data_IF_579076648960
#
_entry.id   IF_579076648960
#
_cell.length_a   1.000
_cell.length_b   1.000
_cell.length_c   1.000
_cell.angle_alpha   90.00
_cell.angle_beta   90.00
_cell.angle_gamma   90.00
#
_symmetry.space_group_name_H-M   'P 1'
#
loop_
_entity.id
_entity.type
_entity.pdbx_description
1 polymer ?
#
# COMPACT_ATOMS: atom_id res chain seq x y z
N UNK A 1 55.06 -99.48 -32.24
CA UNK A 1 55.43 -99.08 -33.37
C UNK A 1 54.30 -97.93 -34.01
N UNK A 2 55.01 -96.79 -34.88
CA UNK A 2 53.88 -95.56 -35.57
C UNK A 2 53.36 -94.38 -34.26
N UNK A 3 53.93 -93.84 -34.07
CA UNK A 3 52.86 -92.13 -33.62
C UNK A 3 52.43 -91.55 -34.39
N UNK A 4 51.29 -90.92 -34.73
CA UNK A 4 50.76 -90.12 -35.40
C UNK A 4 50.12 -88.70 -34.80
N UNK A 5 51.57 -87.78 -34.78
CA UNK A 5 51.11 -86.66 -33.78
C UNK A 5 49.61 -85.53 -34.39
N UNK A 6 49.06 -85.57 -33.53
CA UNK A 6 47.77 -84.79 -34.08
C UNK A 6 47.86 -83.23 -33.79
N UNK A 7 48.72 -82.24 -34.54
CA UNK A 7 48.72 -80.79 -34.33
C UNK A 7 47.37 -80.21 -34.14
N UNK A 8 46.68 -79.85 -33.05
CA UNK A 8 46.11 -78.66 -32.82
C UNK A 8 46.01 -77.11 -33.27
N UNK A 9 45.48 -76.68 -34.18
CA UNK A 9 45.72 -75.27 -34.66
C UNK A 9 44.55 -74.42 -33.99
N UNK A 10 45.50 -73.69 -33.17
CA UNK A 10 44.50 -72.60 -32.32
C UNK A 10 44.21 -71.44 -33.05
N UNK A 11 42.72 -71.35 -33.89
CA UNK A 11 42.33 -69.98 -34.27
C UNK A 11 42.30 -69.22 -33.06
N UNK A 12 43.05 -67.77 -33.64
CA UNK A 12 42.32 -66.88 -32.74
C UNK A 12 41.67 -66.47 -33.56
N UNK A 13 40.67 -65.67 -32.47
CA UNK A 13 39.48 -64.91 -32.64
C UNK A 13 39.63 -63.24 -33.70
N UNK A 14 39.63 -63.30 -34.54
CA UNK A 14 39.85 -61.64 -35.36
C UNK A 14 38.94 -60.44 -34.54
N UNK A 15 38.89 -59.96 -33.58
CA UNK A 15 38.01 -58.93 -33.43
C UNK A 15 38.42 -57.80 -34.05
N UNK A 16 37.76 -57.58 -34.98
CA UNK A 16 37.84 -56.25 -36.02
C UNK A 16 37.15 -54.93 -35.17
N UNK A 17 37.40 -54.47 -34.56
CA UNK A 17 37.29 -53.31 -33.56
C UNK A 17 36.68 -52.03 -35.04
N UNK A 18 35.99 -52.21 -35.04
CA UNK A 18 34.82 -50.87 -36.40
C UNK A 18 34.81 -50.23 -35.47
N UNK A 19 35.77 -49.23 -35.51
CA UNK A 19 35.38 -47.74 -34.55
C UNK A 19 35.00 -46.93 -35.94
N UNK A 20 33.83 -46.55 -35.83
CA UNK A 20 33.53 -46.27 -37.00
C UNK A 20 33.75 -44.35 -36.99
N UNK A 21 34.63 -44.57 -38.06
CA UNK A 21 35.06 -42.36 -38.18
C UNK A 21 33.73 -41.77 -38.62
N UNK A 22 33.16 -41.18 -37.64
CA UNK A 22 32.25 -40.02 -37.74
C UNK A 22 32.64 -39.13 -38.78
N UNK A 23 32.18 -38.59 -39.49
CA UNK A 23 32.51 -38.20 -41.12
C UNK A 23 32.66 -36.54 -40.41
N UNK A 24 33.90 -36.14 -41.17
CA UNK A 24 34.18 -34.23 -40.74
C UNK A 24 32.78 -33.73 -40.79
N UNK A 25 31.88 -34.35 -41.88
CA UNK A 25 30.94 -33.14 -42.09
C UNK A 25 29.46 -33.58 -40.84
N UNK A 26 29.96 -34.89 -40.48
CA UNK A 26 28.83 -35.03 -39.52
C UNK A 26 29.45 -34.23 -37.80
N UNK A 27 30.46 -34.31 -37.98
CA UNK A 27 31.00 -33.66 -36.06
C UNK A 27 30.67 -31.63 -36.71
N UNK A 28 30.92 -31.30 -38.09
CA UNK A 28 31.04 -29.92 -38.03
C UNK A 28 28.85 -29.64 -37.57
N UNK A 29 28.32 -30.44 -38.11
CA UNK A 29 26.83 -29.94 -37.94
C UNK A 29 26.16 -30.47 -36.55
N UNK A 30 27.09 -31.38 -35.66
CA UNK A 30 26.79 -31.76 -34.37
C UNK A 30 28.08 -30.53 -33.54
N UNK A 31 28.54 -30.03 -33.68
CA UNK A 31 29.03 -28.82 -33.48
C UNK A 31 28.20 -27.47 -33.63
N UNK A 32 27.56 -27.21 -34.67
CA UNK A 32 27.06 -26.26 -34.89
C UNK A 32 25.70 -26.16 -34.08
N UNK A 33 24.48 -27.39 -33.88
CA UNK A 33 23.96 -27.98 -33.31
C UNK A 33 23.88 -27.47 -31.53
N UNK A 34 24.98 -28.20 -31.52
CA UNK A 34 25.66 -27.64 -29.63
C UNK A 34 25.85 -26.21 -29.82
N UNK A 35 26.57 -25.70 -30.16
CA UNK A 35 26.35 -23.70 -30.53
C UNK A 35 25.20 -23.24 -30.37
N UNK A 36 24.24 -23.71 -31.18
CA UNK A 36 22.96 -23.38 -31.07
C UNK A 36 22.28 -23.55 -29.84
N UNK A 37 22.07 -24.57 -29.51
CA UNK A 37 21.71 -25.04 -28.28
C UNK A 37 22.07 -24.22 -27.24
N UNK A 38 23.56 -23.98 -26.95
CA UNK A 38 23.78 -22.89 -26.08
C UNK A 38 23.69 -21.29 -25.92
N UNK A 39 23.30 -21.12 -27.27
CA UNK A 39 23.07 -19.87 -27.27
C UNK A 39 21.28 -19.81 -26.78
N UNK A 40 20.77 -20.50 -27.29
CA UNK A 40 19.25 -20.87 -27.04
C UNK A 40 19.64 -20.88 -25.49
N UNK A 41 20.00 -21.60 -24.82
CA UNK A 41 20.34 -21.94 -23.06
C UNK A 41 20.73 -20.54 -22.30
N UNK A 42 21.53 -19.68 -23.24
CA UNK A 42 21.72 -18.58 -22.86
C UNK A 42 20.93 -17.28 -23.02
N UNK A 43 20.14 -17.32 -24.31
CA UNK A 43 18.84 -16.65 -24.08
C UNK A 43 18.03 -16.72 -23.36
N UNK A 44 17.82 -17.95 -23.06
CA UNK A 44 16.27 -18.08 -21.95
C UNK A 44 17.05 -17.69 -20.72
N UNK A 45 18.15 -18.07 -20.32
CA UNK A 45 18.53 -17.53 -18.60
C UNK A 45 18.83 -16.30 -18.86
N UNK A 46 19.08 -15.71 -20.06
CA UNK A 46 18.63 -13.91 -20.12
C UNK A 46 17.64 -13.62 -19.79
N UNK A 47 16.47 -14.36 -20.65
CA UNK A 47 15.21 -13.67 -20.32
C UNK A 47 14.65 -13.81 -19.02
N UNK A 48 15.41 -14.87 -18.20
CA UNK A 48 14.71 -15.17 -17.14
C UNK A 48 14.92 -14.50 -16.00
N UNK A 49 16.52 -14.23 -16.17
CA UNK A 49 17.36 -13.11 -15.20
C UNK A 49 16.39 -11.99 -15.64
N UNK A 50 16.34 -10.74 -17.01
CA UNK A 50 15.44 -9.33 -17.01
C UNK A 50 14.43 -10.15 -16.46
N UNK A 51 13.60 -10.74 -16.71
CA UNK A 51 11.97 -11.09 -15.95
C UNK A 51 12.28 -11.16 -14.65
N UNK A 52 12.99 -11.64 -14.04
CA UNK A 52 13.11 -11.71 -12.48
C UNK A 52 13.66 -10.61 -11.35
N UNK A 53 14.09 -9.59 -12.88
CA UNK A 53 14.78 -8.54 -12.04
C UNK A 53 14.01 -7.19 -12.57
N UNK A 54 12.88 -6.78 -12.51
CA UNK A 54 11.95 -6.00 -12.83
C UNK A 54 11.15 -5.57 -11.21
N UNK A 55 12.10 -5.03 -10.33
CA UNK A 55 11.89 -4.45 -9.01
C UNK A 55 10.52 -3.33 -9.50
N UNK A 56 9.82 -3.98 -8.60
CA UNK A 56 8.48 -2.69 -8.42
C UNK A 56 9.07 -1.54 -8.37
N UNK A 57 8.45 -0.64 -8.67
CA UNK A 57 8.15 0.43 -8.64
C UNK A 57 8.50 0.73 -6.72
N UNK A 58 9.92 1.95 -6.59
CA UNK A 58 9.12 2.23 -4.78
C UNK A 58 7.88 2.39 -4.53
N UNK A 59 7.22 2.96 -5.00
CA UNK A 59 6.35 4.02 -5.30
C UNK A 59 4.87 2.83 -5.46
N UNK A 60 5.00 1.48 -5.75
CA UNK A 60 4.01 0.51 -6.13
C UNK A 60 4.67 -0.21 -4.97
N UNK A 61 5.07 -0.36 -4.27
CA UNK A 61 5.99 -1.65 -3.42
C UNK A 61 4.78 -1.68 -2.06
N UNK A 62 3.92 -2.61 -1.82
CA UNK A 62 2.89 -2.39 -1.03
C UNK A 62 3.01 -3.14 0.50
N UNK A 63 4.28 -4.08 0.85
CA UNK A 63 4.94 -5.11 0.98
C UNK A 63 4.81 -4.46 2.29
N UNK A 64 4.65 -3.54 2.60
CA UNK A 64 5.13 -2.84 4.09
C UNK A 64 3.95 -2.30 5.08
N UNK A 65 2.35 -2.76 3.94
CA UNK A 65 1.36 -2.06 4.10
C UNK A 65 0.64 -3.29 4.90
N UNK A 66 -0.46 -3.23 6.03
CA UNK A 66 -1.35 -4.07 6.45
C UNK A 66 -3.24 -3.57 6.24
N UNK A 67 -3.70 -4.59 5.97
CA UNK A 67 -5.50 -4.47 6.84
C UNK A 67 -5.79 -3.73 7.95
N UNK A 68 -5.58 -2.60 8.58
CA UNK A 68 -5.85 -2.38 9.71
C UNK A 68 -7.00 -3.29 10.55
N UNK A 69 -7.78 -3.66 10.19
CA UNK A 69 -9.16 -4.64 10.78
C UNK A 69 -9.03 -5.95 11.02
N UNK A 70 -7.52 -6.26 10.13
CA UNK A 70 -7.18 -7.74 10.45
C UNK A 70 -6.19 -7.52 11.63
N UNK A 71 -5.55 -6.38 11.90
CA UNK A 71 -4.71 -6.45 13.41
C UNK A 71 -5.84 -5.73 14.67
N UNK A 72 -6.45 -5.05 14.44
CA UNK A 72 -8.01 -4.09 15.22
C UNK A 72 -9.49 -4.76 14.68
N UNK A 73 -9.91 -5.92 15.20
CA UNK A 73 -10.77 -6.57 14.38
C UNK A 73 -12.32 -5.24 14.92
N UNK A 74 -11.93 -4.59 15.79
CA UNK A 74 -13.52 -3.56 16.22
C UNK A 74 -12.95 -2.56 16.15
N UNK A 75 -11.88 -2.15 15.22
CA UNK A 75 -12.52 -0.79 14.51
C UNK A 75 -13.05 -0.80 13.58
N UNK A 76 -14.18 0.30 13.28
CA UNK A 76 -15.04 0.71 12.91
C UNK A 76 -14.07 1.66 11.36
N UNK A 77 -14.52 1.08 10.20
CA UNK A 77 -14.47 2.30 8.99
C UNK A 77 -15.34 2.64 8.51
N UNK A 78 -15.40 3.70 8.30
CA UNK A 78 -16.82 4.99 7.65
C UNK A 78 -15.47 5.74 6.44
N UNK A 79 -14.79 4.69 5.63
CA UNK A 79 -14.25 5.48 4.25
C UNK A 79 -14.84 6.51 3.52
N UNK A 80 -14.76 7.68 3.82
CA UNK A 80 -15.79 9.06 3.52
C UNK A 80 -15.24 8.66 1.63
N UNK A 81 -13.89 8.36 1.31
CA UNK A 81 -13.49 8.62 -0.25
C UNK A 81 -13.52 7.39 -0.84
N UNK A 82 -13.84 6.13 -0.58
CA UNK A 82 -14.60 5.37 -0.86
C UNK A 82 -16.43 5.38 -1.65
N UNK A 83 -16.74 6.53 -0.65
CA UNK A 83 -18.43 6.82 -0.60
C UNK A 83 -18.60 8.43 -1.84
N UNK A 84 -19.51 8.65 -1.81
CA UNK A 84 -20.09 10.01 -2.41
C UNK A 84 -19.79 11.01 -1.46
N UNK A 85 -19.97 10.38 0.10
CA UNK A 85 -20.08 11.92 1.05
C UNK A 85 -18.86 12.19 1.36
N UNK A 86 -18.66 12.89 0.61
CA UNK A 86 -16.98 13.68 0.72
C UNK A 86 -17.00 15.12 0.22
N UNK A 87 -16.00 16.08 0.26
CA UNK A 87 -16.09 17.41 0.00
C UNK A 87 -15.94 17.50 -1.19
N UNK A 88 -15.90 16.47 -2.23
CA UNK A 88 -15.90 16.45 -4.07
C UNK A 88 -17.32 16.12 -4.33
N UNK A 89 -18.06 15.33 -3.29
CA UNK A 89 -19.13 14.39 -3.31
C UNK A 89 -19.02 13.42 -4.87
N UNK A 90 -18.33 12.58 -4.70
CA UNK A 90 -18.52 11.90 -5.78
C UNK A 90 -17.27 10.32 -4.89
N UNK A 91 -17.06 9.38 -5.49
CA UNK A 91 -16.55 8.20 -5.24
C UNK A 91 -15.09 8.57 -5.96
N UNK A 92 -13.81 8.71 -5.06
CA UNK A 92 -12.49 9.39 -5.47
C UNK A 92 -11.51 8.16 -5.63
N UNK A 93 -10.92 8.52 -7.24
CA UNK A 93 -9.91 7.32 -7.53
C UNK A 93 -9.30 6.54 -6.72
N UNK A 94 -8.44 5.69 -6.90
CA UNK A 94 -7.75 4.79 -6.31
C UNK A 94 -8.31 4.10 -5.00
N UNK A 95 -9.49 4.50 -4.74
CA UNK A 95 -9.95 3.38 -3.38
C UNK A 95 -11.09 2.32 -4.24
N UNK A 96 -10.64 1.74 -4.37
CA UNK A 96 -11.12 0.27 -4.98
C UNK A 96 -12.18 -0.69 -3.94
N UNK A 97 -11.71 -0.46 -2.47
CA UNK A 97 -12.31 -0.99 -1.64
C UNK A 97 -12.96 -0.70 -0.29
N UNK A 98 -13.66 -0.58 0.41
CA UNK A 98 -13.78 -0.06 1.44
C UNK A 98 -12.91 0.05 2.87
N UNK A 99 -11.72 -0.38 2.39
CA UNK A 99 -10.70 -0.83 3.24
C UNK A 99 -9.54 -0.08 3.78
N UNK A 100 -8.78 0.40 5.41
CA UNK A 100 -8.32 0.91 5.72
C UNK A 100 -6.97 0.50 5.56
N UNK A 101 -5.80 1.34 5.33
CA UNK A 101 -4.28 0.62 4.94
C UNK A 101 -3.73 1.57 5.79
N UNK A 102 -2.21 1.16 6.50
CA UNK A 102 -1.46 1.44 7.29
C UNK A 102 -0.11 0.67 6.56
N UNK A 103 0.80 1.47 7.02
CA UNK A 103 1.83 0.62 7.46
C UNK A 103 2.07 0.01 7.82
N UNK A 104 2.92 -0.78 8.65
CA UNK A 104 2.38 -1.95 9.35
C UNK A 104 2.97 -1.07 10.96
N UNK A 105 4.24 -0.40 11.16
CA UNK A 105 4.29 0.28 12.03
C UNK A 105 3.81 1.65 12.55
N UNK A 106 3.08 2.25 11.84
CA UNK A 106 1.54 2.97 11.91
C UNK A 106 0.87 1.91 12.57
N UNK A 107 0.51 1.21 12.42
CA UNK A 107 -1.23 0.00 12.84
C UNK A 107 -0.74 -0.40 13.64
N UNK A 108 0.82 -0.50 14.09
CA UNK A 108 0.62 -1.26 15.38
C UNK A 108 0.74 -0.27 16.61
N UNK A 109 0.96 1.03 16.09
CA UNK A 109 1.19 2.62 16.97
C UNK A 109 -0.20 2.73 17.53
N UNK A 110 -0.97 2.25 15.97
CA UNK A 110 -3.04 2.35 16.21
C UNK A 110 -3.12 1.54 17.32
N UNK A 111 -3.03 0.38 17.12
CA UNK A 111 -3.67 -0.45 17.98
C UNK A 111 -3.11 -0.59 19.48
N UNK A 112 -1.85 -0.05 19.92
CA UNK A 112 -2.36 0.83 21.36
C UNK A 112 -3.03 1.34 21.63
N UNK A 113 -3.12 2.55 20.71
CA UNK A 113 -3.84 4.00 21.09
C UNK A 113 -5.20 3.43 21.10
N UNK A 114 -5.64 1.81 20.40
CA UNK A 114 -7.33 1.99 20.19
C UNK A 114 -7.27 0.75 21.27
N UNK A 115 -6.34 0.43 22.02
CA UNK A 115 -6.57 -0.53 22.86
C UNK A 115 -6.57 0.33 24.12
N UNK A 116 -6.17 1.59 24.41
CA UNK A 116 -6.23 2.20 25.29
C UNK A 116 -7.75 3.31 25.65
N UNK A 117 -7.70 3.27 24.09
CA UNK A 117 -9.66 4.25 24.18
C UNK A 117 -10.32 2.48 24.48
N UNK A 118 -10.25 1.61 24.66
CA UNK A 118 -11.54 0.60 24.38
C UNK A 118 -11.50 0.67 26.17
N UNK A 119 -10.29 0.80 27.20
CA UNK A 119 -10.54 0.93 28.43
C UNK A 119 -11.17 1.98 28.96
N UNK A 120 -11.32 3.02 27.75
CA UNK A 120 -11.94 4.32 28.83
C UNK A 120 -13.61 4.34 28.29
N UNK A 121 -14.17 3.14 27.12
CA UNK A 121 -15.27 2.64 26.60
C UNK A 121 -15.39 3.76 25.52
N UNK A 122 -14.34 3.63 24.80
CA UNK A 122 -14.28 4.36 23.53
C UNK A 122 -13.48 3.02 22.14
N UNK A 123 -14.45 3.48 20.88
CA UNK A 123 -13.73 2.82 19.61
C UNK A 123 -13.12 3.85 19.10
N UNK A 124 -12.30 3.52 18.34
CA UNK A 124 -11.92 4.27 17.16
C UNK A 124 -12.56 3.82 15.53
N UNK A 125 -12.94 5.26 14.88
CA UNK A 125 -13.71 5.35 13.17
C UNK A 125 -12.64 5.89 12.80
N UNK A 126 -12.35 5.09 11.82
CA UNK A 126 -11.80 5.92 10.63
C UNK A 126 -12.67 6.44 9.42
N UNK A 127 -12.36 7.68 8.58
CA UNK A 127 -12.82 7.99 7.80
C UNK A 127 -11.40 7.99 6.65
N UNK A 128 -10.21 8.20 6.86
CA UNK A 128 -9.25 7.81 6.14
C UNK A 128 -8.14 7.57 6.83
N UNK A 129 -7.09 6.93 5.74
CA UNK A 129 -5.74 6.20 5.84
C UNK A 129 -4.60 6.51 4.92
N UNK A 130 -4.36 5.37 4.13
CA UNK A 130 -3.64 5.73 3.18
C UNK A 130 -4.68 6.17 2.04
N UNK A 131 -4.00 6.96 1.20
CA UNK A 131 -4.54 7.49 -0.19
C UNK A 131 -3.77 7.64 -1.12
N UNK A 132 -4.20 6.68 -1.85
CA UNK A 132 -3.20 6.80 -3.48
C UNK A 132 -2.59 8.01 -3.64
N UNK A 133 -1.97 8.32 -4.64
CA UNK A 133 -1.38 9.66 -5.60
C UNK A 133 -2.52 9.75 -6.14
N UNK A 134 -3.03 9.03 -6.74
CA UNK A 134 -4.69 9.01 -8.01
C UNK A 134 -5.72 9.59 -7.22
N UNK A 135 -5.70 9.75 -5.86
CA UNK A 135 -6.94 10.45 -5.20
C UNK A 135 -6.17 11.83 -5.05
N UNK A 136 -5.19 11.67 -4.73
CA UNK A 136 -4.63 13.19 -4.55
C UNK A 136 -5.17 14.20 -5.68
N UNK A 137 -4.60 13.36 -6.81
CA UNK A 137 -4.71 13.93 -8.35
C UNK A 137 -6.34 14.31 -8.55
N UNK A 138 -7.35 13.37 -7.96
CA UNK A 138 -8.74 13.44 -8.11
C UNK A 138 -9.04 15.07 -7.40
N UNK A 139 -8.86 15.05 -6.28
CA UNK A 139 -8.44 16.14 -5.29
C UNK A 139 -8.29 17.80 -6.09
N UNK A 140 -6.73 17.76 -6.97
CA UNK A 140 -6.39 18.58 -7.94
C UNK A 140 -7.31 19.01 -9.27
N UNK A 141 -7.67 17.66 -9.33
CA UNK A 141 -8.49 18.20 -10.45
C UNK A 141 -10.29 19.15 -10.41
N UNK A 142 -10.86 18.32 -8.84
CA UNK A 142 -11.90 18.81 -8.25
C UNK A 142 -11.32 20.24 -8.13
N UNK A 143 -10.47 20.61 -7.36
CA UNK A 143 -9.57 22.07 -7.02
C UNK A 143 -10.13 22.83 -8.30
N UNK A 144 -9.28 22.22 -9.40
CA UNK A 144 -9.42 23.63 -10.49
C UNK A 144 -10.87 23.89 -11.09
N UNK A 145 -11.57 22.52 -11.14
CA UNK A 145 -13.37 23.34 -11.11
C UNK A 145 -14.04 23.87 -10.22
N UNK A 146 -13.55 25.41 -10.49
CA UNK A 146 -14.56 26.62 -9.25
C UNK A 146 -16.30 26.34 -9.13
N UNK A 147 -16.69 26.10 -10.61
CA UNK A 147 -18.11 25.47 -10.70
C UNK A 147 -18.41 24.29 -9.75
N UNK A 148 -18.30 23.39 -9.25
CA UNK A 148 -18.14 21.85 -8.25
C UNK A 148 -17.95 22.40 -7.09
N UNK A 149 -19.61 22.89 -6.56
CA UNK A 149 -19.69 23.82 -5.00
C UNK A 149 -20.68 22.49 -4.59
N UNK A 150 -21.08 21.48 -4.95
CA UNK A 150 -22.34 20.77 -5.04
C UNK A 150 -22.15 20.49 -3.08
N UNK A 151 -21.07 20.14 -2.65
CA UNK A 151 -20.76 19.67 -1.05
C UNK A 151 -20.13 20.93 -0.06
N UNK A 152 -20.65 22.48 -0.94
CA UNK A 152 -20.23 23.21 -0.04
C UNK A 152 -20.61 23.41 1.16
N UNK A 153 -21.96 23.66 1.40
CA UNK A 153 -22.81 23.47 2.11
C UNK A 153 -22.86 22.57 3.91
N UNK A 154 -21.79 21.30 3.24
CA UNK A 154 -21.14 20.48 4.71
C UNK A 154 -19.73 20.59 4.82
N UNK A 155 -18.94 21.16 4.11
CA UNK A 155 -17.43 20.93 3.82
C UNK A 155 -17.01 22.54 4.27
N UNK A 156 -17.48 23.48 3.62
CA UNK A 156 -16.67 24.44 3.61
C UNK A 156 -18.07 25.80 3.04
N UNK A 157 -18.77 25.80 4.32
CA UNK A 157 -20.06 26.53 4.05
C UNK A 157 -19.63 28.36 3.99
N UNK A 158 -18.41 28.64 5.10
CA UNK A 158 -18.06 29.77 4.83
C UNK A 158 -16.72 29.84 4.52
N UNK A 159 -16.95 29.64 3.26
CA UNK A 159 -15.24 29.79 2.60
C UNK A 159 -15.90 29.49 0.86
N UNK A 160 -15.28 30.47 -0.25
CA UNK A 160 -15.48 30.13 -1.65
C UNK A 160 -14.81 28.87 -1.95
N UNK A 161 -15.03 28.57 -2.80
CA UNK A 161 -14.12 27.30 -3.44
C UNK A 161 -12.56 27.89 -3.62
N UNK A 162 -11.97 28.95 -4.13
CA UNK A 162 -11.13 29.66 -4.05
C UNK A 162 -10.24 30.16 -2.87
N UNK A 163 -10.52 30.45 -1.50
CA UNK A 163 -10.40 30.28 -0.48
C UNK A 163 -10.45 28.98 0.09
N UNK A 164 -10.75 28.17 -0.21
CA UNK A 164 -10.38 26.71 0.34
C UNK A 164 -8.92 26.74 -0.37
N UNK A 165 -8.53 26.90 -1.11
CA UNK A 165 -7.31 26.70 -2.07
C UNK A 165 -5.94 27.91 -1.08
N UNK A 166 -6.37 29.28 -1.38
CA UNK A 166 -5.72 29.94 -0.84
C UNK A 166 -5.07 29.48 0.71
N UNK A 167 -6.35 29.02 1.28
CA UNK A 167 -5.74 28.22 2.63
C UNK A 167 -5.12 27.17 2.43
N UNK A 168 -4.53 26.93 1.48
CA UNK A 168 -3.89 25.38 1.54
C UNK A 168 -4.71 23.75 1.72
N UNK A 169 -5.71 24.05 2.13
CA UNK A 169 -6.40 22.38 2.53
C UNK A 169 -5.99 21.92 1.20
N UNK A 170 -6.22 21.48 0.22
CA UNK A 170 -5.93 20.80 -0.97
C UNK A 170 -4.46 21.28 -1.78
N UNK A 171 -3.60 20.13 -1.12
CA UNK A 171 -2.28 19.80 -1.64
C UNK A 171 -2.05 19.07 -3.07
N UNK A 172 -0.80 19.19 -3.68
CA UNK A 172 -0.41 18.25 -4.53
C UNK A 172 0.48 16.77 -4.19
N UNK A 173 0.52 17.22 -3.04
CA UNK A 173 1.05 15.58 -2.31
C UNK A 173 0.56 15.79 -0.86
N UNK A 174 0.33 14.67 -0.44
CA UNK A 174 -0.47 14.56 0.87
C UNK A 174 0.58 13.30 1.45
N UNK A 175 0.62 13.65 3.09
CA UNK A 175 0.93 12.58 4.16
C UNK A 175 0.37 11.12 3.97
N UNK A 176 -0.67 11.30 3.75
CA UNK A 176 -1.81 9.88 3.65
C UNK A 176 -0.86 9.29 2.78
N UNK A 177 -0.22 9.79 0.95
CA UNK A 177 -0.15 8.95 0.21
C UNK A 177 0.87 8.36 0.95
N UNK A 178 2.07 8.47 1.42
CA UNK A 178 3.18 8.16 2.73
C UNK A 178 2.71 6.72 3.33
N UNK A 179 1.50 6.29 3.62
CA UNK A 179 1.18 5.10 3.92
C UNK A 179 1.22 5.30 5.92
N UNK A 180 1.23 6.31 6.41
CA UNK A 180 1.50 6.41 7.47
C UNK A 180 0.86 7.53 8.46
N UNK A 181 -0.28 8.07 7.60
CA UNK A 181 -1.42 9.08 8.23
C UNK A 181 -2.47 8.84 7.94
N UNK A 182 -3.17 9.19 9.26
CA UNK A 182 -4.75 8.47 9.32
C UNK A 182 -5.85 9.50 9.87
N UNK A 183 -6.70 9.88 9.24
CA UNK A 183 -8.13 10.83 10.07
C UNK A 183 -9.44 9.99 10.78
N UNK A 184 -9.23 10.20 12.18
CA UNK A 184 -9.80 9.31 12.92
C UNK A 184 -10.68 10.19 13.76
N UNK A 185 -11.84 9.52 14.63
CA UNK A 185 -12.55 10.01 15.80
C UNK A 185 -13.05 8.76 16.20
N UNK A 186 -13.14 8.99 17.36
CA UNK A 186 -13.99 8.51 18.66
C UNK A 186 -15.32 8.27 18.81
N UNK A 187 -15.91 6.72 18.77
CA UNK A 187 -17.02 6.21 19.12
C UNK A 187 -17.67 5.91 20.23
N UNK A 188 -18.70 6.26 21.30
CA UNK A 188 -18.74 5.49 22.35
C UNK A 188 -19.14 3.90 21.93
N UNK A 189 -18.38 3.13 22.96
CA UNK A 189 -18.03 2.15 22.84
C UNK A 189 -19.90 1.19 23.16
N UNK A 190 -20.49 1.61 24.14
CA UNK A 190 -21.63 1.30 24.28
C UNK A 190 -22.68 1.13 23.86
N UNK A 191 -22.66 1.97 22.77
CA UNK A 191 -24.05 2.56 21.64
C UNK A 191 -23.32 3.02 20.38
N UNK A 192 -22.46 2.84 20.03
CA UNK A 192 -21.83 3.02 18.76
C UNK A 192 -21.73 4.45 18.06
N UNK A 193 -22.41 5.55 19.37
CA UNK A 193 -22.91 7.12 19.25
C UNK A 193 -21.14 7.76 19.00
N UNK A 194 -21.76 8.74 17.74
CA UNK A 194 -20.31 9.61 17.51
C UNK A 194 -20.35 10.54 18.52
N UNK A 195 -18.42 10.70 19.31
CA UNK A 195 -18.24 11.62 20.27
C UNK A 195 -18.40 13.14 19.17
N UNK A 196 -18.72 14.17 20.03
CA UNK A 196 -18.61 15.41 19.03
C UNK A 196 -18.10 16.67 19.19
N UNK A 197 -16.93 16.38 18.13
CA UNK A 197 -15.77 17.18 18.21
C UNK A 197 -16.03 18.97 18.01
N UNK A 198 -17.14 19.19 17.52
CA UNK A 198 -17.62 20.70 17.21
C UNK A 198 -17.43 20.80 15.39
N UNK A 199 -17.06 19.88 14.66
CA UNK A 199 -16.95 19.74 13.38
C UNK A 199 -16.79 18.48 12.83
N UNK A 200 -17.44 18.22 11.48
CA UNK A 200 -17.59 17.14 10.94
C UNK A 200 -16.07 16.93 10.46
N UNK A 201 -15.74 16.09 9.74
CA UNK A 201 -14.63 15.38 9.50
C UNK A 201 -14.18 16.35 7.74
N UNK A 202 -13.44 16.71 7.17
CA UNK A 202 -13.15 17.71 6.54
C UNK A 202 -13.77 18.76 6.03
N UNK A 203 -14.12 19.69 7.30
CA UNK A 203 -14.38 20.70 7.68
C UNK A 203 -13.62 21.71 7.06
N UNK A 204 -13.84 22.42 6.07
CA UNK A 204 -12.85 23.37 5.75
C UNK A 204 -12.41 24.70 6.37
N UNK A 205 -11.72 25.12 7.47
CA UNK A 205 -12.26 26.02 8.23
C UNK A 205 -11.20 26.24 9.41
N UNK A 206 -11.57 27.51 10.35
CA UNK A 206 -10.90 27.46 11.21
C UNK A 206 -11.21 26.96 12.66
N UNK A 207 -12.81 26.60 12.39
CA UNK A 207 -13.37 25.59 13.35
C UNK A 207 -12.90 24.27 13.21
N UNK A 208 -12.19 23.82 12.39
CA UNK A 208 -11.92 22.24 12.57
C UNK A 208 -10.26 22.51 13.11
N UNK A 209 -9.76 23.26 13.32
CA UNK A 209 -8.64 23.54 13.82
C UNK A 209 -8.27 23.26 15.62
N UNK A 210 -7.37 21.95 16.14
CA UNK A 210 -7.36 21.10 17.38
C UNK A 210 -7.39 22.12 18.64
N UNK A 211 -6.98 23.67 18.35
CA UNK A 211 -6.93 24.77 19.61
C UNK A 211 -8.18 25.43 19.38
N UNK A 212 -8.78 24.86 18.22
CA UNK A 212 -10.10 26.59 18.03
C UNK A 212 -10.85 26.34 19.88
N UNK A 213 -11.44 27.92 20.16
CA UNK A 213 -11.25 27.74 21.51
C UNK A 213 -13.24 27.92 21.94
N UNK A 214 -13.61 28.37 20.45
CA UNK A 214 -14.73 28.93 20.30
C UNK A 214 -16.12 27.61 20.15
N UNK A 215 -15.63 26.89 21.15
CA UNK A 215 -16.40 25.53 21.12
C UNK A 215 -16.35 25.09 22.18
N UNK A 216 -17.64 24.20 23.03
CA UNK A 216 -18.05 23.67 23.91
C UNK A 216 -17.10 23.07 25.22
N UNK A 217 -16.87 23.37 26.26
CA UNK A 217 -15.79 22.17 27.22
C UNK A 217 -15.67 20.97 26.95
N UNK A 218 -16.99 20.10 26.57
CA UNK A 218 -16.65 18.87 26.43
C UNK A 218 -16.19 18.70 24.99
N UNK A 219 -15.94 19.64 24.21
CA UNK A 219 -15.61 19.13 22.79
C UNK A 219 -13.64 19.43 22.99
N UNK A 220 -13.73 20.80 23.01
CA UNK A 220 -12.29 20.98 23.94
C UNK A 220 -12.14 19.54 24.61
N UNK A 221 -12.63 19.37 25.68
CA UNK A 221 -11.80 18.01 26.29
C UNK A 221 -11.78 16.85 25.75
N UNK A 222 -12.66 16.75 24.37
CA UNK A 222 -12.22 15.67 23.66
C UNK A 222 -11.15 15.45 22.71
N UNK A 223 -11.38 16.74 22.08
CA UNK A 223 -10.08 17.18 21.16
C UNK A 223 -8.50 16.93 21.68
N UNK A 224 -8.32 17.17 23.53
CA UNK A 224 -7.06 17.01 23.90
C UNK A 224 -7.03 15.68 24.34
N UNK A 225 -7.73 15.07 24.67
CA UNK A 225 -7.87 14.03 24.86
C UNK A 225 -7.58 12.86 23.75
N UNK A 226 -8.45 13.41 22.89
CA UNK A 226 -7.96 12.40 21.58
C UNK A 226 -6.24 12.34 21.30
N UNK A 227 -5.98 13.96 20.94
CA UNK A 227 -4.41 14.27 21.04
C UNK A 227 -3.67 13.81 21.71
N UNK A 228 -3.71 13.80 22.73
CA UNK A 228 -2.91 13.55 24.06
C UNK A 228 -2.82 12.16 23.72
N UNK A 229 -3.82 11.01 23.51
CA UNK A 229 -3.18 9.44 23.73
C UNK A 229 -2.86 9.44 21.93
N UNK A 230 -2.93 9.72 21.07
CA UNK A 230 -2.73 9.66 19.44
C UNK A 230 -1.03 9.89 19.72
N UNK A 231 -0.30 11.27 20.61
CA UNK A 231 0.66 11.68 20.68
C UNK A 231 1.37 10.61 21.66
N UNK A 232 1.06 10.44 22.43
CA UNK A 232 1.59 8.97 23.64
C UNK A 232 1.72 8.16 22.82
N UNK A 233 1.40 7.37 21.65
CA UNK A 233 1.78 6.74 20.75
C UNK A 233 2.28 6.84 19.54
N UNK A 234 2.86 7.97 19.65
CA UNK A 234 3.92 7.83 18.49
C UNK A 234 3.53 8.78 16.87
N UNK A 235 2.05 9.48 17.24
CA UNK A 235 1.83 10.10 16.29
C UNK A 235 1.95 11.35 16.59
N UNK A 236 1.62 12.37 15.39
CA UNK A 236 1.40 14.23 15.31
C UNK A 236 -0.01 14.44 14.68
N UNK A 237 -0.38 15.74 15.90
CA UNK A 237 -0.99 15.85 15.03
C UNK A 237 -1.21 16.80 13.95
N UNK A 238 -1.60 16.73 13.11
CA UNK A 238 -1.84 18.59 12.36
C UNK A 238 -2.27 19.37 13.13
N UNK A 239 -2.68 20.78 13.48
CA UNK A 239 -3.04 21.61 14.47
C UNK A 239 -4.07 22.30 13.37
N UNK A 240 -4.57 22.10 12.40
CA UNK A 240 -5.35 22.93 11.85
C UNK A 240 -6.84 21.99 11.58
N UNK A 241 -6.62 20.20 11.57
CA UNK A 241 -7.33 19.34 11.58
C UNK A 241 -7.32 18.31 12.61
N UNK A 242 -8.22 18.47 14.06
CA UNK A 242 -8.25 17.82 15.10
C UNK A 242 -8.47 16.21 14.35
N UNK A 243 -9.12 16.07 13.49
CA UNK A 243 -9.00 14.34 13.09
C UNK A 243 -7.62 13.81 12.70
N UNK A 244 -6.58 14.58 12.25
CA UNK A 244 -5.32 14.18 11.36
C UNK A 244 -4.49 13.78 12.04
N UNK A 245 -3.72 12.92 11.96
CA UNK A 245 -2.39 12.31 12.38
C UNK A 245 -1.56 11.60 11.88
N UNK A 246 -0.22 12.00 11.81
CA UNK A 246 0.49 11.22 11.23
C UNK A 246 1.77 10.83 12.30
N UNK A 247 2.51 9.50 11.45
CA UNK A 247 3.38 8.81 12.70
C UNK A 247 4.49 10.08 12.55
N UNK A 248 5.24 9.52 13.82
CA UNK A 248 6.44 10.74 13.93
C UNK A 248 7.42 10.46 13.07
N UNK A 249 7.91 9.22 12.81
CA UNK A 249 8.97 8.19 12.22
C UNK A 249 8.64 7.51 11.37
N UNK A 250 7.73 8.18 10.73
CA UNK A 250 7.45 7.63 9.26
C UNK A 250 8.31 6.50 8.56
N UNK A 251 8.43 5.13 8.39
CA UNK A 251 9.15 4.30 7.51
C UNK A 251 9.23 5.08 5.76
N UNK A 252 8.54 5.80 5.46
CA UNK A 252 8.44 6.19 4.09
C UNK A 252 8.09 7.44 3.92
N UNK A 253 9.40 8.57 4.74
CA UNK A 253 8.88 10.20 4.73
C UNK A 253 8.92 10.67 3.45
N UNK A 254 9.85 10.26 2.40
CA UNK A 254 10.04 10.59 0.81
C UNK A 254 9.42 9.55 -0.03
N UNK A 255 8.34 8.77 0.11
CA UNK A 255 7.50 8.05 -0.70
C UNK A 255 6.09 8.44 -0.75
N UNK A 256 5.81 8.94 -1.90
CA UNK A 256 4.58 9.15 -1.81
C UNK A 256 3.49 8.05 -3.21
N UNK A 257 3.08 6.98 -2.01
CA UNK A 257 2.72 5.59 -3.45
C UNK A 257 1.23 5.82 -3.88
N UNK A 258 1.27 4.52 -4.99
CA UNK A 258 0.46 5.00 -6.15
C UNK A 258 -0.72 4.10 -6.18
N UNK A 259 -0.36 2.70 -5.31
CA UNK A 259 -0.95 1.63 -5.33
C UNK A 259 -2.68 1.94 -5.36
N UNK A 260 -3.73 1.38 -5.55
CA UNK A 260 -5.30 1.68 -5.37
C UNK A 260 -5.35 0.15 -3.74
N UNK A 261 -5.92 1.27 -3.37
CA UNK A 261 -6.69 0.77 -2.24
C UNK A 261 -7.44 -0.43 -2.31
N UNK A 262 -7.04 -1.43 -2.03
CA UNK A 262 -7.41 -3.11 -2.45
C UNK A 262 -6.87 -4.13 -1.76
N UNK A 263 -7.77 -4.80 -1.15
CA UNK A 263 -7.26 -5.89 -0.04
C UNK A 263 -6.82 -6.78 -0.67
N UNK A 264 -6.85 -7.17 -1.71
CA UNK A 264 -6.71 -8.63 -2.58
C UNK A 264 -4.86 -8.25 -2.52
N UNK A 265 -4.49 -6.72 -3.17
CA UNK A 265 -3.15 -6.85 -3.26
C UNK A 265 -2.11 -6.82 -2.24
N UNK A 266 -2.74 -6.30 -1.03
CA UNK A 266 -2.21 -6.36 0.73
C UNK A 266 -1.78 -8.16 0.86
N UNK A 267 -2.90 -8.77 0.47
CA UNK A 267 -2.88 -10.21 1.15
C UNK A 267 -2.23 -10.88 0.35
N UNK A 268 -1.48 -10.54 -0.72
CA UNK A 268 -0.55 -11.13 -1.68
C UNK A 268 0.66 -10.99 -1.66
N UNK A 269 0.88 -9.46 -1.03
CA UNK A 269 2.52 -9.80 -1.06
C UNK A 269 2.73 -9.87 0.90
N UNK A 270 2.10 -9.93 0.99
CA UNK A 270 2.29 -10.80 2.79
C UNK A 270 2.06 -11.95 2.82
#
# INVERSE_FOLDING_TARGET
MSDENFQLEKEEPNYSSSIGFISSKSKIIISLSLVGFFIIALIVVILIVTLETEETPKDMDHSRFVIINDLIPDIITELRYYSSFNFVGAHIDGYQEPVALLTKEAAERLKNASDFFDTKGFRIKIWDSYRPQSAVDHFVRWKNDLNDVKMKEYFFPDLTKKEVFEQGFIAEKSGHSRGSTIDLTLIYKQNGTDIDFGTSFDFFGIKAHTNYTEITEQQKYYRSFLKTVMEENGFINLPEEWWHYSLDKEPFPDTYFKFPVNSTLIRRGN
#
